data_IF_727543094181
#
_entry.id   IF_727543094181
#
_cell.length_a   1.000
_cell.length_b   1.000
_cell.length_c   1.000
_cell.angle_alpha   90.00
_cell.angle_beta   90.00
_cell.angle_gamma   90.00
#
_symmetry.space_group_name_H-M   'P 1'
#
loop_
_entity.id
_entity.type
_entity.pdbx_description
1 polymer ?
#
# COMPACT_ATOMS: atom_id res chain seq x y z
N UNK A 1 6.44 -19.85 2.46
CA UNK A 1 5.78 -18.41 2.54
C UNK A 1 5.56 -17.82 0.85
N UNK A 2 4.64 -17.29 1.03
CA UNK A 2 4.55 -16.78 -0.72
C UNK A 2 5.36 -15.47 -0.08
N UNK A 3 5.21 -14.77 -1.96
CA UNK A 3 5.76 -13.49 -2.13
C UNK A 3 5.14 -12.26 -0.96
N UNK A 4 4.25 -12.16 -1.29
CA UNK A 4 3.25 -11.29 -0.23
C UNK A 4 3.52 -11.59 1.25
N UNK A 5 3.65 -13.01 1.56
CA UNK A 5 4.20 -12.71 3.13
C UNK A 5 5.12 -12.33 3.39
N UNK A 6 6.53 -12.92 2.89
CA UNK A 6 7.46 -12.06 2.59
C UNK A 6 7.84 -10.65 2.71
N UNK A 7 6.86 -10.05 1.78
CA UNK A 7 6.79 -8.48 1.38
C UNK A 7 6.12 -7.52 2.65
N UNK A 8 5.17 -7.97 2.89
CA UNK A 8 3.95 -8.00 4.39
C UNK A 8 5.07 -7.87 5.73
N UNK A 9 6.25 -8.83 5.72
CA UNK A 9 6.90 -8.89 6.56
C UNK A 9 7.36 -8.00 6.40
N UNK A 10 8.11 -7.53 5.23
CA UNK A 10 9.56 -6.58 5.56
C UNK A 10 8.54 -4.86 5.49
N UNK A 11 7.30 -4.65 5.07
CA UNK A 11 6.63 -3.43 6.15
C UNK A 11 6.93 -3.69 7.28
N UNK A 12 6.37 -4.50 7.75
CA UNK A 12 6.34 -4.58 8.99
C UNK A 12 7.53 -4.08 10.06
N UNK A 13 8.99 -5.14 9.32
CA UNK A 13 10.28 -4.73 10.12
C UNK A 13 10.78 -4.05 9.54
N UNK A 14 10.70 -3.62 8.16
CA UNK A 14 11.50 -2.18 8.09
C UNK A 14 10.74 -1.08 7.13
N UNK A 15 9.51 -0.52 7.94
CA UNK A 15 8.73 0.43 7.28
C UNK A 15 9.17 1.50 6.46
N UNK A 16 10.78 2.07 6.54
CA UNK A 16 11.58 3.09 6.12
C UNK A 16 12.05 2.55 4.73
N UNK A 17 11.92 1.32 4.46
CA UNK A 17 12.70 0.56 3.15
C UNK A 17 11.57 0.13 2.53
N UNK A 18 10.38 0.64 2.32
CA UNK A 18 9.68 0.12 1.06
C UNK A 18 9.56 1.24 -0.15
N UNK A 19 9.36 0.28 -1.13
CA UNK A 19 9.68 1.24 -2.51
C UNK A 19 7.92 1.51 -2.73
N UNK A 20 7.57 2.21 -3.91
CA UNK A 20 6.14 2.55 -4.29
C UNK A 20 5.68 1.07 -5.03
N UNK A 21 6.74 0.70 -5.47
CA UNK A 21 6.16 -0.42 -6.75
C UNK A 21 5.95 -1.92 -5.48
N UNK A 22 6.44 -1.72 -4.39
CA UNK A 22 6.55 -3.16 -3.34
C UNK A 22 4.66 -2.38 -2.76
N UNK A 23 4.21 -1.78 -2.64
CA UNK A 23 3.47 -0.99 -2.21
C UNK A 23 2.02 -1.73 -3.06
N UNK A 24 2.59 -0.80 -4.58
CA UNK A 24 1.44 -1.81 -5.43
C UNK A 24 1.32 -2.93 -5.44
N UNK A 25 2.28 -3.83 -5.26
CA UNK A 25 2.21 -5.31 -5.49
C UNK A 25 0.97 -5.69 -4.38
N UNK A 26 1.21 -5.21 -3.24
CA UNK A 26 0.19 -5.40 -2.12
C UNK A 26 -0.79 -5.20 -2.20
N UNK A 27 -0.99 -4.30 -2.62
CA UNK A 27 -2.42 -3.62 -3.08
C UNK A 27 -3.09 -4.32 -3.72
N UNK A 28 -2.24 -4.60 -5.03
CA UNK A 28 -2.82 -5.59 -5.92
C UNK A 28 -3.25 -6.89 -5.35
N UNK A 29 -2.56 -7.72 -4.63
CA UNK A 29 -3.00 -8.45 -4.12
C UNK A 29 -4.07 -8.77 -3.07
N UNK A 30 -4.16 -7.90 -2.82
CA UNK A 30 -5.46 -7.34 -1.29
C UNK A 30 -6.64 -7.10 -2.34
N UNK A 31 -6.37 -6.70 -3.57
CA UNK A 31 -7.62 -6.48 -4.42
C UNK A 31 -8.31 -5.29 -4.74
N UNK A 32 -7.07 -4.15 -4.41
CA UNK A 32 -7.43 -2.86 -4.29
C UNK A 32 -7.44 -2.71 -5.92
N UNK A 33 -7.97 -2.06 -6.86
CA UNK A 33 -7.76 -1.25 -8.02
C UNK A 33 -7.15 0.12 -8.05
N UNK A 34 -6.25 0.69 -8.43
CA UNK A 34 -6.04 1.88 -8.96
C UNK A 34 -7.13 2.61 -9.61
N UNK A 35 -7.29 3.94 -9.17
CA UNK A 35 -8.03 4.68 -9.74
C UNK A 35 -7.41 5.66 -10.52
N UNK A 36 -8.39 6.34 -11.54
CA UNK A 36 -7.56 7.90 -12.32
C UNK A 36 -7.60 8.81 -11.17
N UNK A 37 -6.30 9.86 -11.11
CA UNK A 37 -6.34 10.46 -9.77
C UNK A 37 -5.86 11.72 -10.46
N UNK A 38 -6.25 13.19 -10.78
CA UNK A 38 -5.85 14.16 -11.20
C UNK A 38 -4.77 15.04 -10.30
N UNK A 39 -4.24 14.41 -9.39
CA UNK A 39 -3.29 14.99 -7.91
C UNK A 39 -2.02 14.44 -8.69
N UNK A 40 -1.43 13.96 -9.59
CA UNK A 40 0.20 13.98 -9.53
C UNK A 40 0.64 12.93 -9.24
N UNK A 41 1.44 13.19 -8.34
CA UNK A 41 1.88 12.12 -7.52
C UNK A 41 1.38 11.36 -6.58
N UNK A 42 0.03 11.69 -6.60
CA UNK A 42 -0.73 10.90 -5.52
C UNK A 42 -2.12 9.82 -6.68
N UNK A 43 -1.57 8.37 -5.99
CA UNK A 43 -2.25 7.56 -6.63
C UNK A 43 -3.56 6.91 -5.50
N UNK A 44 -5.09 6.75 -5.84
CA UNK A 44 -5.86 5.93 -5.19
C UNK A 44 -6.11 4.65 -5.73
N UNK A 45 -6.29 4.05 -5.06
CA UNK A 45 -6.42 2.78 -5.02
C UNK A 45 -7.63 2.50 -4.14
N UNK A 46 -8.88 1.42 -4.70
CA UNK A 46 -9.49 0.77 -4.11
C UNK A 46 -10.13 -0.19 -4.14
N UNK A 47 -10.25 -1.15 -3.20
CA UNK A 47 -11.22 -2.16 -2.53
C UNK A 47 -12.47 -2.64 -3.36
N UNK A 48 -13.16 -3.05 -3.99
CA UNK A 48 -14.20 -3.39 -4.09
C UNK A 48 -14.66 -4.12 -3.13
N UNK A 49 -14.25 -4.85 -2.22
CA UNK A 49 -14.93 -5.87 -1.84
C UNK A 49 -15.34 -4.77 -0.26
N UNK A 50 -14.83 -4.06 0.22
CA UNK A 50 -15.59 -3.78 1.12
C UNK A 50 -15.23 -1.86 1.14
N UNK A 51 -15.05 -1.18 0.36
CA UNK A 51 -14.80 0.13 -0.42
C UNK A 51 -13.85 0.55 0.61
N UNK A 52 -12.97 0.53 0.84
CA UNK A 52 -11.71 0.49 1.54
C UNK A 52 -10.76 1.49 0.48
N UNK A 53 -10.27 2.65 1.15
CA UNK A 53 -9.55 3.44 -0.01
C UNK A 53 -8.11 3.66 0.72
N UNK A 54 -7.19 3.44 -0.06
CA UNK A 54 -5.88 3.79 -0.09
C UNK A 54 -4.70 4.66 -0.82
N UNK A 55 -4.37 5.97 -0.31
CA UNK A 55 -3.90 7.04 -1.55
C UNK A 55 -2.42 6.71 -1.13
N UNK A 56 -1.88 6.45 -2.03
CA UNK A 56 -0.37 6.40 -2.39
C UNK A 56 0.29 7.65 -2.66
N UNK A 57 1.22 8.21 -2.13
CA UNK A 57 2.33 9.26 -2.80
C UNK A 57 3.43 8.32 -2.99
N UNK A 58 3.30 9.05 -4.20
CA UNK A 58 4.50 8.52 -5.40
C UNK A 58 5.75 9.33 -5.22
N UNK A 59 5.65 10.12 -4.91
CA UNK A 59 6.65 11.24 -4.79
C UNK A 59 8.19 11.22 -4.38
N UNK A 60 7.83 10.12 -3.26
CA UNK A 60 9.07 9.52 -2.68
C UNK A 60 9.58 8.23 -2.66
N UNK A 61 10.69 7.81 -2.36
CA UNK A 61 11.11 6.64 -2.98
C UNK A 61 12.34 6.46 -1.72
N UNK A 62 12.61 5.28 -0.52
CA UNK A 62 11.18 5.07 0.12
C UNK A 62 10.32 5.62 0.26
N UNK A 63 8.69 4.89 0.10
CA UNK A 63 8.03 5.86 0.63
C UNK A 63 7.72 6.15 2.46
N UNK A 64 6.94 6.72 2.68
CA UNK A 64 6.69 7.00 4.33
C UNK A 64 6.52 6.29 5.12
N UNK A 65 7.14 6.47 6.42
CA UNK A 65 6.63 5.19 7.08
C UNK A 65 5.25 5.19 7.30
N UNK A 66 4.65 6.39 7.82
CA UNK A 66 3.42 6.12 7.88
C UNK A 66 2.58 5.49 6.91
N UNK A 67 2.93 5.78 5.81
CA UNK A 67 1.90 5.00 4.71
C UNK A 67 2.11 3.44 4.81
N UNK A 68 2.88 3.24 4.89
CA UNK A 68 3.17 1.58 4.93
C UNK A 68 2.67 1.07 6.37
N UNK A 69 2.53 1.72 7.61
CA UNK A 69 1.69 1.75 8.82
C UNK A 69 0.25 1.72 8.73
N UNK A 70 -0.09 2.28 7.77
CA UNK A 70 -1.89 2.66 7.36
C UNK A 70 -1.98 1.34 6.54
N UNK A 71 -1.41 1.12 5.28
CA UNK A 71 -1.31 -0.29 4.73
C UNK A 71 -1.59 -1.19 5.82
N UNK A 72 -0.63 -1.35 6.67
CA UNK A 72 -0.79 -2.54 7.85
C UNK A 72 -1.91 -3.04 8.36
N UNK A 73 -2.31 -1.70 8.62
CA UNK A 73 -3.60 -1.37 9.37
C UNK A 73 -4.72 -1.91 8.58
N UNK A 74 -4.94 -1.42 7.20
CA UNK A 74 -5.91 -2.02 6.69
C UNK A 74 -5.75 -3.25 6.45
N UNK A 75 -4.67 -4.12 6.33
CA UNK A 75 -4.28 -5.29 6.15
C UNK A 75 -4.71 -6.07 7.05
N UNK A 76 -4.79 -5.80 8.41
CA UNK A 76 -4.80 -6.33 9.53
C UNK A 76 -6.69 -6.17 9.92
N UNK A 77 -7.36 -5.51 9.13
CA UNK A 77 -8.73 -5.37 9.60
C UNK A 77 -8.57 -3.78 10.31
N UNK A 78 -8.60 -3.41 10.80
CA UNK A 78 -7.90 -2.15 11.55
C UNK A 78 -8.41 -0.59 10.63
N UNK A 79 -9.47 0.22 10.90
CA UNK A 79 -9.40 1.63 10.43
C UNK A 79 -8.22 2.78 11.06
#
# INVERSE_FOLDING_TARGET
MTKKDKLIKKMKTSPNNISPDEIEKVLKWEGFERRKSNAGSHQVFKRKSDGKVFNLVLARNPVRKYQVEDLLKILDGED
#
